data_IF_273072263068
#
_entry.id   IF_273072263068
#
_cell.length_a   1.000
_cell.length_b   1.000
_cell.length_c   1.000
_cell.angle_alpha   90.00
_cell.angle_beta   90.00
_cell.angle_gamma   90.00
#
_symmetry.space_group_name_H-M   'P 1'
#
loop_
_entity.id
_entity.type
_entity.pdbx_description
1 polymer ?
#
# COMPACT_ATOMS: atom_id res chain seq x y z
N UNK A 1 -68.13 11.42 66.84
CA UNK A 1 -66.76 12.21 66.88
C UNK A 1 -66.89 12.19 65.67
N UNK A 2 -66.73 13.58 65.34
CA UNK A 2 -66.30 14.56 66.16
C UNK A 2 -64.67 14.80 65.60
N UNK A 3 -64.21 15.97 64.81
CA UNK A 3 -64.93 17.43 64.80
C UNK A 3 -64.62 17.61 63.10
N UNK A 4 -65.40 18.82 62.27
CA UNK A 4 -66.01 19.62 62.51
C UNK A 4 -64.74 20.90 62.20
N UNK A 5 -65.64 22.38 61.73
CA UNK A 5 -65.21 23.70 61.24
C UNK A 5 -64.38 23.61 60.17
N UNK A 6 -64.24 25.00 58.92
CA UNK A 6 -65.30 25.48 59.04
C UNK A 6 -65.18 26.35 57.67
N UNK A 7 -66.24 26.91 57.12
CA UNK A 7 -66.64 28.07 56.31
C UNK A 7 -65.22 29.21 56.33
N UNK A 8 -65.17 30.24 55.23
CA UNK A 8 -66.56 30.29 54.28
C UNK A 8 -65.98 31.09 52.98
N UNK A 9 -66.65 31.40 51.77
CA UNK A 9 -66.48 32.55 50.86
C UNK A 9 -66.10 34.53 51.28
N UNK A 10 -65.48 35.07 50.42
CA UNK A 10 -66.27 35.46 49.06
C UNK A 10 -65.33 35.44 47.83
N UNK A 11 -66.21 36.29 47.25
CA UNK A 11 -66.21 36.93 45.47
C UNK A 11 -65.06 38.57 45.70
N UNK A 12 -64.75 39.54 44.50
CA UNK A 12 -64.64 38.98 43.23
C UNK A 12 -63.62 40.82 42.92
N UNK A 13 -63.00 40.34 41.41
CA UNK A 13 -62.95 41.84 40.85
C UNK A 13 -61.79 41.20 39.81
N UNK A 14 -61.56 42.22 38.63
CA UNK A 14 -60.68 41.86 37.79
C UNK A 14 -60.07 43.80 37.23
N UNK A 15 -59.23 43.79 35.99
CA UNK A 15 -58.66 42.94 35.11
C UNK A 15 -56.98 43.36 35.14
N UNK A 16 -56.19 43.86 34.29
CA UNK A 16 -56.48 43.86 32.81
C UNK A 16 -55.65 42.59 32.16
N UNK A 17 -54.81 42.94 30.88
CA UNK A 17 -54.42 42.12 29.67
C UNK A 17 -52.88 42.61 29.65
N UNK A 18 -51.57 42.63 29.31
CA UNK A 18 -50.82 42.70 28.77
C UNK A 18 -49.67 41.39 28.39
N UNK A 19 -48.67 41.49 27.34
CA UNK A 19 -48.77 40.40 26.27
C UNK A 19 -48.09 39.06 26.61
N UNK A 20 -48.67 38.01 25.31
CA UNK A 20 -47.81 36.80 25.58
C UNK A 20 -46.20 36.61 24.79
N UNK A 21 -45.07 37.07 25.77
CA UNK A 21 -43.92 36.51 25.56
C UNK A 21 -43.80 34.82 25.27
N UNK A 22 -43.37 34.63 23.62
CA UNK A 22 -43.54 33.33 23.67
C UNK A 22 -42.44 32.85 23.71
N UNK A 23 -42.06 32.12 24.80
CA UNK A 23 -40.92 31.21 24.92
C UNK A 23 -41.35 29.89 24.28
N UNK A 24 -40.19 29.52 23.41
CA UNK A 24 -40.41 28.23 22.34
C UNK A 24 -39.81 27.43 23.18
N UNK A 25 -40.53 26.72 23.54
CA UNK A 25 -40.02 25.35 24.03
C UNK A 25 -39.26 24.62 23.41
N UNK A 26 -37.78 25.02 23.56
CA UNK A 26 -36.62 23.96 22.80
C UNK A 26 -36.78 22.81 23.20
N UNK A 27 -37.24 21.60 22.97
CA UNK A 27 -37.80 20.01 23.24
C UNK A 27 -35.72 19.38 22.94
N UNK A 28 -35.19 19.47 24.46
CA UNK A 28 -33.44 18.98 24.45
C UNK A 28 -33.30 17.88 23.74
N UNK A 29 -32.76 17.48 22.41
CA UNK A 29 -32.86 16.49 21.92
C UNK A 29 -32.18 15.51 22.70
N UNK A 30 -32.32 14.26 22.83
CA UNK A 30 -31.94 13.05 23.13
C UNK A 30 -30.69 13.08 22.12
N UNK A 31 -29.55 12.59 23.31
CA UNK A 31 -27.90 13.00 23.17
C UNK A 31 -28.02 11.76 22.06
N UNK A 32 -27.06 11.68 20.96
CA UNK A 32 -27.03 10.23 19.99
C UNK A 32 -26.23 9.94 20.72
N UNK A 33 -26.35 8.57 20.52
CA UNK A 33 -25.63 7.42 21.08
C UNK A 33 -24.25 7.32 20.26
N UNK A 34 -23.10 7.52 20.94
CA UNK A 34 -21.75 7.25 20.10
C UNK A 34 -21.67 6.51 19.46
N UNK A 35 -20.96 6.42 18.38
CA UNK A 35 -20.79 5.37 16.99
C UNK A 35 -19.93 4.14 18.00
N UNK A 36 -19.99 2.67 17.72
CA UNK A 36 -19.32 1.72 18.27
C UNK A 36 -18.20 1.90 17.45
N UNK A 37 -16.49 2.03 18.12
CA UNK A 37 -15.71 1.60 17.56
C UNK A 37 -15.12 0.00 17.38
N UNK A 38 -14.34 -0.33 15.87
CA UNK A 38 -14.55 -1.88 15.76
C UNK A 38 -13.06 -1.58 15.46
N UNK A 39 -12.48 -1.00 15.95
CA UNK A 39 -10.97 -1.10 15.90
C UNK A 39 -10.43 -0.57 17.52
N UNK A 40 -9.54 -1.07 17.54
CA UNK A 40 -8.08 -0.30 18.61
C UNK A 40 -7.96 0.83 18.91
N UNK A 41 -7.56 1.41 19.77
CA UNK A 41 -7.48 3.12 19.71
C UNK A 41 -5.78 3.25 20.11
N UNK A 42 -4.96 2.30 20.78
CA UNK A 42 -3.52 2.74 20.42
C UNK A 42 -3.44 1.94 19.53
N UNK A 43 -1.88 2.05 18.82
CA UNK A 43 -0.82 1.57 17.89
C UNK A 43 -0.37 0.07 18.55
N UNK A 44 -0.23 -0.77 17.35
CA UNK A 44 0.89 -2.45 17.95
C UNK A 44 2.05 -1.55 18.84
N UNK A 45 2.89 -0.64 18.32
CA UNK A 45 3.96 -0.18 18.75
C UNK A 45 3.56 0.67 19.72
N UNK A 46 2.49 1.27 20.63
CA UNK A 46 2.26 1.74 21.92
C UNK A 46 1.61 0.21 22.63
N UNK A 47 0.79 -0.70 21.93
CA UNK A 47 0.31 -1.49 22.39
C UNK A 47 1.35 -2.34 23.34
N UNK A 48 2.16 -2.60 22.15
CA UNK A 48 3.87 -4.21 22.53
C UNK A 48 3.81 -3.40 24.13
N UNK A 49 4.06 -2.38 24.58
CA UNK A 49 4.79 -1.95 25.50
C UNK A 49 4.20 -2.47 27.21
N UNK A 50 2.87 -2.76 27.12
CA UNK A 50 2.13 -4.03 28.20
C UNK A 50 3.18 -5.19 28.11
N UNK A 51 3.11 -5.72 26.91
CA UNK A 51 3.88 -7.34 27.26
C UNK A 51 5.89 -6.99 27.01
N UNK A 52 6.21 -5.54 26.62
CA UNK A 52 7.70 -5.39 27.03
C UNK A 52 7.59 -5.23 28.88
N UNK A 53 6.98 -4.61 29.52
CA UNK A 53 6.71 -4.19 30.52
C UNK A 53 6.88 -5.87 31.39
N UNK A 54 5.27 -6.81 31.17
CA UNK A 54 5.46 -8.30 31.42
C UNK A 54 6.47 -9.02 31.54
N UNK A 55 7.05 -9.00 30.43
CA UNK A 55 7.96 -9.84 30.05
C UNK A 55 9.78 -9.18 30.79
N UNK A 56 9.74 -7.79 30.95
CA UNK A 56 11.11 -7.57 31.73
C UNK A 56 11.26 -7.37 32.88
N UNK A 57 10.19 -7.29 33.90
CA UNK A 57 9.98 -6.68 35.35
C UNK A 57 8.90 -8.20 36.01
N UNK A 58 8.68 -9.17 35.14
CA UNK A 58 7.45 -10.41 35.35
C UNK A 58 8.03 -11.66 35.14
N UNK A 59 9.64 -11.56 33.95
CA UNK A 59 9.89 -12.42 33.01
C UNK A 59 8.66 -13.32 32.46
N UNK A 60 7.77 -12.55 32.10
CA UNK A 60 6.70 -13.09 31.21
C UNK A 60 5.71 -13.84 31.78
N UNK A 61 5.52 -13.85 33.24
CA UNK A 61 4.30 -14.51 34.02
C UNK A 61 3.20 -13.44 33.79
N UNK A 62 2.25 -13.84 33.78
CA UNK A 62 0.80 -13.21 34.19
C UNK A 62 0.65 -12.47 35.84
N UNK A 63 0.53 -11.13 35.00
CA UNK A 63 0.65 -10.01 36.36
C UNK A 63 -0.32 -8.89 36.22
N UNK A 64 -0.09 -8.64 37.55
CA UNK A 64 -1.49 -7.86 37.66
C UNK A 64 -1.77 -6.36 37.16
N UNK A 65 -2.89 -6.03 36.65
CA UNK A 65 -3.14 -5.14 35.62
C UNK A 65 -3.14 -3.67 37.39
N UNK A 66 -2.72 -3.61 38.30
CA UNK A 66 -2.04 -2.54 39.15
C UNK A 66 -0.10 -2.22 39.04
N UNK A 67 0.46 -3.44 38.80
CA UNK A 67 1.49 -3.43 39.03
C UNK A 67 2.03 -3.11 37.53
N UNK A 68 1.49 -3.44 36.75
CA UNK A 68 1.63 -3.17 35.27
C UNK A 68 1.28 -1.88 34.67
N UNK A 69 0.85 -1.47 35.02
CA UNK A 69 -0.25 0.08 35.28
C UNK A 69 0.65 1.02 35.70
N UNK A 70 1.72 0.72 37.06
CA UNK A 70 2.47 1.41 37.55
C UNK A 70 3.67 1.37 37.04
N UNK A 71 4.45 0.49 36.67
CA UNK A 71 5.73 0.14 35.86
C UNK A 71 5.51 0.61 34.92
N UNK A 72 4.44 0.92 34.03
CA UNK A 72 4.32 2.18 32.51
C UNK A 72 4.45 3.47 33.11
N UNK A 73 3.95 3.93 34.41
CA UNK A 73 4.08 5.32 34.90
C UNK A 73 2.63 5.98 34.29
N UNK A 74 1.64 4.66 34.47
CA UNK A 74 0.14 5.23 34.39
C UNK A 74 -0.56 4.75 35.37
N UNK A 75 -2.17 5.18 35.67
CA UNK A 75 -3.30 5.29 36.57
C UNK A 75 -3.86 4.52 35.59
N UNK A 76 -4.72 3.34 36.55
CA UNK A 76 -5.87 2.83 35.78
C UNK A 76 -7.24 3.26 35.77
N UNK A 77 -6.62 4.54 35.08
CA UNK A 77 -7.45 5.23 34.50
C UNK A 77 -8.23 4.49 32.87
N UNK A 78 -8.76 5.71 31.81
CA UNK A 78 -9.22 5.62 30.55
C UNK A 78 -8.29 4.98 29.46
N UNK A 79 -7.00 5.95 29.96
CA UNK A 79 -5.79 5.58 28.88
C UNK A 79 -5.06 4.13 29.21
N UNK A 80 -5.11 3.38 30.34
CA UNK A 80 -4.52 2.02 30.52
C UNK A 80 -5.52 0.98 30.32
N UNK A 81 -7.39 1.31 30.48
CA UNK A 81 -8.04 0.63 29.57
C UNK A 81 -7.96 0.76 28.53
N UNK A 82 -7.80 1.71 27.83
CA UNK A 82 -7.62 1.74 26.40
C UNK A 82 -6.34 1.36 25.54
N UNK A 83 -5.71 1.42 26.23
CA UNK A 83 -4.13 0.82 25.76
C UNK A 83 -4.27 -0.88 25.94
N UNK A 84 -4.73 -1.44 27.13
CA UNK A 84 -4.67 -3.16 27.59
C UNK A 84 -6.27 -3.60 26.73
N UNK A 85 -6.63 -2.99 26.00
CA UNK A 85 -8.05 -3.36 25.26
C UNK A 85 -7.42 -3.02 23.82
N UNK A 86 -6.43 -2.61 23.64
CA UNK A 86 -5.71 -2.35 21.88
C UNK A 86 -4.86 -3.74 22.24
N UNK A 87 -4.12 -3.56 23.31
CA UNK A 87 -3.11 -4.56 23.63
C UNK A 87 -3.96 -6.10 23.27
N UNK A 88 -4.99 -6.46 23.72
CA UNK A 88 -6.09 -7.69 23.66
C UNK A 88 -6.56 -7.86 21.98
N UNK A 89 -6.76 -6.88 21.44
CA UNK A 89 -7.31 -6.69 20.31
C UNK A 89 -6.31 -6.97 19.32
N UNK A 90 -4.95 -6.75 19.94
CA UNK A 90 -3.78 -7.24 18.51
C UNK A 90 -3.44 -8.78 19.08
N UNK A 91 -4.22 -9.31 19.65
CA UNK A 91 -3.77 -10.53 20.32
C UNK A 91 -1.87 -10.42 21.31
N UNK A 92 -1.82 -9.78 21.32
CA UNK A 92 -0.48 -8.99 22.08
C UNK A 92 -0.54 -9.72 23.73
N UNK A 93 -1.41 -9.67 24.29
CA UNK A 93 -2.08 -9.86 25.67
C UNK A 93 -3.57 -10.49 25.53
N UNK A 94 -3.91 -11.43 26.93
CA UNK A 94 -4.74 -11.84 26.99
C UNK A 94 -5.44 -11.24 28.46
N UNK A 95 -6.62 -10.78 28.47
CA UNK A 95 -6.95 -9.85 29.47
C UNK A 95 -6.96 -8.21 29.49
N UNK A 96 -7.20 -7.40 30.36
CA UNK A 96 -7.21 -6.05 30.59
C UNK A 96 -7.16 -5.34 31.37
N UNK A 97 -7.54 -4.14 31.74
CA UNK A 97 -6.92 -3.25 33.03
C UNK A 97 -7.84 -4.62 33.90
N UNK A 98 -9.39 -4.58 33.37
CA UNK A 98 -10.29 -5.21 34.39
C UNK A 98 -10.52 -6.87 34.43
N UNK A 99 -9.60 -7.61 34.61
CA UNK A 99 -9.44 -8.49 34.65
C UNK A 99 -8.39 -8.77 35.76
N UNK A 100 -8.44 -9.96 36.24
CA UNK A 100 -7.40 -10.89 37.79
C UNK A 100 -6.31 -10.10 37.20
N UNK A 101 -5.81 -11.00 36.80
CA UNK A 101 -4.25 -10.97 35.75
C UNK A 101 -4.14 -10.46 34.17
N UNK A 102 -3.07 -9.97 33.68
CA UNK A 102 -2.91 -9.70 32.28
C UNK A 102 -1.69 -10.54 32.35
N UNK A 103 -1.64 -11.59 30.77
CA UNK A 103 -1.11 -12.79 30.44
C UNK A 103 -0.28 -12.31 28.89
N UNK A 104 0.59 -12.44 28.49
CA UNK A 104 1.28 -12.63 27.09
C UNK A 104 0.34 -13.32 25.80
N UNK A 105 -0.60 -12.90 24.85
CA UNK A 105 -0.94 -13.77 24.35
C UNK A 105 0.26 -14.38 23.39
N UNK A 106 -0.60 -15.30 22.39
CA UNK A 106 0.75 -16.06 21.25
C UNK A 106 1.05 -15.47 20.79
N UNK A 107 0.31 -14.42 19.88
CA UNK A 107 1.49 -13.45 18.94
C UNK A 107 2.62 -12.26 20.16
N UNK A 108 1.81 -11.86 21.14
CA UNK A 108 2.46 -11.20 21.77
C UNK A 108 4.22 -11.73 22.53
N UNK A 109 4.03 -13.56 22.86
CA UNK A 109 5.26 -14.38 22.88
C UNK A 109 6.18 -14.02 22.02
N UNK A 110 5.62 -14.46 20.61
CA UNK A 110 6.58 -13.78 19.20
C UNK A 110 7.14 -12.63 19.25
N UNK A 111 6.54 -11.26 19.66
CA UNK A 111 6.87 -10.19 19.67
C UNK A 111 7.90 -10.19 20.56
N UNK A 112 7.52 -10.61 21.94
CA UNK A 112 8.42 -11.10 23.35
C UNK A 112 10.13 -11.52 23.31
N UNK A 113 9.56 -12.83 22.30
CA UNK A 113 10.68 -13.85 22.48
C UNK A 113 10.75 -14.18 20.84
N UNK A 114 11.10 -13.32 19.71
CA UNK A 114 11.20 -13.81 18.76
C UNK A 114 12.73 -14.91 18.62
N UNK A 115 12.51 -15.69 17.41
CA UNK A 115 13.83 -16.65 17.37
C UNK A 115 14.24 -16.11 16.31
N UNK A 116 13.30 -15.21 15.34
CA UNK A 116 14.68 -14.57 13.94
C UNK A 116 13.72 -13.43 13.45
N UNK A 117 14.17 -12.44 12.79
CA UNK A 117 13.84 -11.27 12.16
C UNK A 117 12.36 -11.74 11.72
N UNK A 118 12.34 -12.98 10.82
CA UNK A 118 11.22 -13.54 10.30
C UNK A 118 10.18 -13.55 11.19
N UNK A 119 10.44 -14.29 12.39
CA UNK A 119 9.63 -14.73 13.28
C UNK A 119 8.75 -12.83 14.01
N UNK A 120 9.36 -11.90 14.09
CA UNK A 120 9.51 -10.97 14.68
C UNK A 120 8.52 -9.71 13.38
N UNK A 121 9.06 -9.67 12.53
CA UNK A 121 7.87 -9.32 11.35
C UNK A 121 6.44 -10.06 11.07
N UNK A 122 6.26 -11.35 11.27
CA UNK A 122 5.13 -12.23 11.13
C UNK A 122 4.10 -12.14 12.40
N UNK A 123 5.15 -11.55 13.50
CA UNK A 123 4.59 -10.85 15.10
C UNK A 123 3.62 -9.73 14.41
N UNK A 124 3.98 -8.88 13.83
CA UNK A 124 3.43 -7.40 13.89
C UNK A 124 2.76 -7.66 12.88
N UNK A 125 2.92 -8.45 11.68
CA UNK A 125 1.55 -8.63 10.49
C UNK A 125 0.59 -9.18 10.85
N UNK A 126 0.57 -10.24 11.83
CA UNK A 126 -0.28 -11.07 12.44
C UNK A 126 -1.30 -10.58 13.86
N UNK A 127 -0.10 -9.23 14.69
CA UNK A 127 -1.40 -8.51 14.98
C UNK A 127 -1.65 -7.58 14.26
N UNK A 128 -1.70 -7.33 13.40
CA UNK A 128 -2.29 -6.24 12.29
C UNK A 128 -3.55 -7.17 11.38
N UNK A 129 -3.55 -8.22 11.52
CA UNK A 129 -4.21 -8.67 10.58
C UNK A 129 -5.65 -9.53 11.57
N UNK A 130 -5.22 -9.69 12.97
CA UNK A 130 -6.03 -10.02 13.71
C UNK A 130 -6.83 -8.68 13.86
N UNK A 131 -6.98 -7.66 13.77
CA UNK A 131 -8.03 -6.78 13.73
C UNK A 131 -8.99 -7.03 12.31
N UNK A 132 -10.32 -7.85 12.27
CA UNK A 132 -11.14 -7.62 11.34
C UNK A 132 -10.95 -6.80 10.59
N UNK A 133 -11.01 -5.69 10.92
CA UNK A 133 -11.20 -4.12 10.36
C UNK A 133 -10.40 -4.25 9.30
N UNK A 134 -8.92 -4.32 10.30
CA UNK A 134 -8.13 -3.79 9.53
C UNK A 134 -7.59 -5.11 8.61
N UNK A 135 -8.36 -6.18 8.51
CA UNK A 135 -7.38 -7.19 8.00
C UNK A 135 -8.42 -6.96 6.24
N UNK A 136 -9.43 -6.77 6.41
CA UNK A 136 -10.86 -6.44 5.53
C UNK A 136 -10.14 -5.16 4.38
N UNK A 137 -9.63 -4.25 4.95
CA UNK A 137 -9.16 -3.13 4.58
C UNK A 137 -8.40 -3.57 3.89
N UNK A 138 -6.93 -4.42 4.14
CA UNK A 138 -5.29 -4.62 3.67
C UNK A 138 -6.17 -5.63 2.76
N UNK A 139 -6.53 -6.67 2.82
CA UNK A 139 -7.33 -7.14 1.70
C UNK A 139 -7.72 -6.55 0.42
N UNK A 140 -8.76 -5.85 0.76
CA UNK A 140 -9.22 -4.73 -0.28
C UNK A 140 -7.90 -4.18 -1.09
N UNK A 141 -7.55 -3.21 -0.10
CA UNK A 141 -6.19 -2.45 -1.22
C UNK A 141 -4.95 -3.15 -1.31
N UNK A 142 -4.43 -4.86 -1.28
CA UNK A 142 -3.90 -6.01 -1.68
C UNK A 142 -2.86 -5.39 -0.92
N UNK A 143 -2.48 -4.93 0.75
CA UNK A 143 -1.80 -4.70 1.54
C UNK A 143 -0.61 -3.27 1.40
N UNK A 144 -0.35 -2.57 0.11
CA UNK A 144 0.47 -1.80 -0.32
C UNK A 144 -0.01 -0.37 -0.30
N UNK A 145 -0.92 0.31 -0.17
CA UNK A 145 -1.22 1.42 0.41
C UNK A 145 -3.04 1.65 0.22
N UNK A 146 -3.21 2.87 1.67
CA UNK A 146 -4.11 3.16 1.42
C UNK A 146 -4.54 4.16 0.81
N UNK A 147 -5.46 4.82 0.16
CA UNK A 147 -5.94 6.01 -0.51
C UNK A 147 -5.76 7.35 0.18
N UNK A 148 -5.35 8.64 -0.39
CA UNK A 148 -5.56 9.60 0.05
C UNK A 148 -7.24 9.74 1.36
N UNK A 149 -7.34 10.33 2.14
CA UNK A 149 -8.12 10.20 2.90
C UNK A 149 -9.30 10.25 2.55
N UNK A 150 -9.69 11.67 1.54
CA UNK A 150 -10.47 12.43 0.94
C UNK A 150 -12.04 10.96 -0.12
N UNK A 151 -10.89 9.95 -0.55
CA UNK A 151 -11.03 9.42 -1.73
C UNK A 151 -11.92 8.09 -0.34
N UNK A 152 -10.64 7.74 0.15
CA UNK A 152 -11.27 6.73 1.24
C UNK A 152 -11.98 6.62 2.20
N UNK A 153 -12.74 7.86 2.62
CA UNK A 153 -13.65 8.07 3.57
C UNK A 153 -15.34 7.43 2.67
N UNK A 154 -15.10 7.85 1.26
CA UNK A 154 -16.47 7.15 1.22
C UNK A 154 -16.04 5.31 1.09
N UNK A 155 -15.49 5.01 1.02
CA UNK A 155 -15.10 3.48 0.68
C UNK A 155 -15.19 2.95 2.49
N UNK A 156 -14.98 3.69 3.19
CA UNK A 156 -14.79 3.11 4.46
C UNK A 156 -16.86 2.92 5.48
N UNK A 157 -17.38 4.19 4.73
CA UNK A 157 -18.72 4.46 4.86
C UNK A 157 -19.51 3.21 3.88
N UNK A 158 -18.89 2.73 3.04
CA UNK A 158 -20.24 2.22 1.66
C UNK A 158 -19.55 0.48 1.90
N UNK A 159 -18.37 0.05 2.11
CA UNK A 159 -17.82 -1.21 2.09
C UNK A 159 -17.60 -1.68 3.82
N UNK A 160 -17.09 -0.93 4.53
CA UNK A 160 -16.58 -1.21 5.65
C UNK A 160 -17.67 -0.76 6.73
N UNK A 161 -18.50 -0.10 6.51
CA UNK A 161 -19.77 0.43 7.41
C UNK A 161 -18.97 1.96 9.00
N UNK A 162 -17.78 1.63 8.21
CA UNK A 162 -17.12 2.95 9.54
C UNK A 162 -18.10 4.18 9.69
N UNK A 163 -18.64 4.26 11.35
CA UNK A 163 -18.93 5.78 10.93
C UNK A 163 -18.03 6.98 10.75
N UNK A 164 -18.83 7.67 10.44
CA UNK A 164 -18.53 9.02 9.44
C UNK A 164 -17.02 9.78 10.78
N UNK A 165 -17.58 9.92 12.17
CA UNK A 165 -16.74 10.30 13.15
C UNK A 165 -15.79 9.52 13.77
N UNK A 166 -15.61 8.67 13.23
CA UNK A 166 -14.58 7.91 13.49
C UNK A 166 -13.60 7.38 12.26
N UNK A 167 -13.85 7.69 11.03
CA UNK A 167 -12.91 7.71 9.79
C UNK A 167 -11.66 8.39 9.95
N UNK A 168 -11.34 9.77 10.24
CA UNK A 168 -10.13 10.20 10.63
C UNK A 168 -9.18 9.25 12.13
N UNK A 169 -9.96 9.06 12.89
CA UNK A 169 -8.92 7.93 14.11
C UNK A 169 -8.86 6.84 13.18
N UNK A 170 -9.30 6.36 12.62
CA UNK A 170 -9.31 4.85 11.80
C UNK A 170 -8.06 5.52 11.22
N UNK A 171 -8.20 6.04 10.28
CA UNK A 171 -6.79 6.59 9.00
C UNK A 171 -5.66 6.33 9.44
N UNK A 172 -5.54 7.51 10.93
CA UNK A 172 -4.36 7.87 11.63
C UNK A 172 -3.56 6.44 12.12
N UNK A 173 -4.36 5.53 13.11
CA UNK A 173 -3.99 4.79 13.36
C UNK A 173 -3.41 3.33 12.26
N UNK A 174 -4.50 2.96 11.17
CA UNK A 174 -3.99 2.22 10.30
C UNK A 174 -2.91 2.57 9.62
N UNK A 175 -2.75 3.73 9.39
CA UNK A 175 -1.18 4.21 8.79
C UNK A 175 -0.09 4.33 9.93
N UNK A 176 -0.65 4.44 11.62
CA UNK A 176 0.79 4.46 11.94
C UNK A 176 1.13 2.78 12.34
N UNK A 177 0.11 1.80 12.35
CA UNK A 177 0.36 0.45 12.21
C UNK A 177 1.32 -0.35 10.93
N UNK A 178 0.61 0.35 9.96
CA UNK A 178 1.50 0.36 8.40
C UNK A 178 2.83 0.47 8.63
N UNK A 179 3.29 1.50 9.01
CA UNK A 179 4.74 2.50 9.30
C UNK A 179 5.19 1.92 10.30
N UNK A 180 4.92 1.21 11.16
CA UNK A 180 5.37 0.73 12.05
C UNK A 180 5.81 -1.05 11.86
N UNK A 181 5.04 -1.56 11.05
CA UNK A 181 5.00 -3.47 10.34
C UNK A 181 6.12 -2.60 8.93
N UNK A 182 5.98 -1.78 8.04
CA UNK A 182 6.86 -1.77 7.48
C UNK A 182 8.38 -1.12 8.14
N UNK A 183 8.43 -0.84 8.79
CA UNK A 183 9.73 -0.34 9.67
C UNK A 183 10.14 -1.70 10.23
N UNK A 184 9.69 -2.44 10.50
CA UNK A 184 10.18 -3.84 11.38
C UNK A 184 10.47 -4.82 9.73
N UNK A 185 9.33 -4.59 8.92
CA UNK A 185 10.12 -5.24 7.13
C UNK A 185 11.50 -4.56 6.95
N UNK A 186 11.77 -3.48 7.09
CA UNK A 186 12.79 -2.98 6.99
C UNK A 186 13.92 -3.35 7.56
N UNK A 187 13.86 -3.37 9.18
CA UNK A 187 14.72 -4.02 9.99
C UNK A 187 15.32 -5.33 9.87
N UNK A 188 14.17 -6.05 9.39
CA UNK A 188 14.55 -7.49 9.66
C UNK A 188 14.95 -8.22 8.32
N UNK A 189 15.05 -7.38 7.07
CA UNK A 189 15.18 -8.06 5.44
C UNK A 189 14.16 -8.94 5.21
N UNK A 190 12.81 -9.27 5.31
CA UNK A 190 11.69 -9.90 5.34
C UNK A 190 11.35 -9.40 4.00
N UNK A 191 11.57 -9.96 3.10
CA UNK A 191 10.61 -10.26 1.64
C UNK A 191 9.24 -11.11 1.88
N UNK A 192 8.53 -10.05 1.66
CA UNK A 192 6.79 -10.98 1.72
C UNK A 192 6.94 -11.95 0.10
N UNK A 193 7.26 -13.15 0.06
CA UNK A 193 6.70 -14.28 -0.82
C UNK A 193 5.82 -14.97 -0.31
N UNK A 194 4.42 -15.70 -0.75
CA UNK A 194 3.62 -16.11 -0.24
C UNK A 194 4.42 -17.81 0.25
N UNK A 195 3.66 -18.55 0.81
CA UNK A 195 4.51 -20.01 1.56
C UNK A 195 4.79 -20.60 0.42
N UNK A 196 5.64 -20.87 -0.32
CA UNK A 196 6.59 -22.04 -0.60
C UNK A 196 8.09 -22.30 0.12
N UNK A 197 8.65 -23.66 0.24
CA UNK A 197 9.80 -24.02 0.98
C UNK A 197 11.34 -23.84 0.25
N UNK A 198 12.25 -23.23 0.97
CA UNK A 198 13.67 -24.25 0.70
C UNK A 198 15.05 -23.42 -0.96
N UNK A 199 15.59 -22.51 -0.52
CA UNK A 199 16.84 -22.34 -0.91
C UNK A 199 16.97 -22.63 -2.63
N UNK A 200 17.96 -21.52 -3.28
CA UNK A 200 19.46 -21.00 -2.60
C UNK A 200 19.89 -19.60 -2.71
N UNK A 201 21.02 -19.14 -2.12
CA UNK A 201 21.44 -17.90 -2.44
C UNK A 201 21.49 -17.04 -3.41
N UNK A 202 21.56 -16.03 -3.39
CA UNK A 202 22.72 -15.09 -3.97
C UNK A 202 22.35 -13.82 -5.26
N UNK A 203 21.84 -12.83 -5.27
CA UNK A 203 22.44 -11.59 -5.04
C UNK A 203 21.56 -10.55 -4.93
N UNK A 204 21.99 -9.20 -4.88
CA UNK A 204 21.36 -7.88 -4.36
C UNK A 204 20.52 -7.51 -4.90
N UNK A 205 19.85 -6.55 -4.39
CA UNK A 205 19.03 -5.68 -5.26
C UNK A 205 17.48 -5.17 -4.67
N UNK A 206 16.75 -3.92 -4.06
CA UNK A 206 15.48 -3.56 -3.32
C UNK A 206 14.62 -4.23 -4.82
N UNK A 207 13.74 -4.98 -5.13
CA UNK A 207 12.89 -4.74 -6.20
C UNK A 207 11.53 -4.06 -6.15
N UNK A 208 12.02 -3.03 -6.60
CA UNK A 208 10.93 -1.83 -7.21
C UNK A 208 10.11 -2.93 -8.30
N UNK A 209 10.83 -3.37 -9.10
CA UNK A 209 10.31 -4.07 -10.53
C UNK A 209 9.10 -5.31 -10.24
N UNK A 210 7.87 -5.73 -10.67
CA UNK A 210 7.28 -6.61 -10.19
C UNK A 210 7.47 -8.02 -11.57
N UNK A 211 7.38 -8.95 -11.25
CA UNK A 211 7.84 -10.18 -12.42
C UNK A 211 6.27 -10.43 -13.38
N UNK A 212 6.28 -10.19 -14.34
CA UNK A 212 4.60 -10.45 -15.15
C UNK A 212 5.01 -11.39 -15.75
N UNK A 213 6.26 -12.45 -16.27
CA UNK A 213 6.49 -13.74 -16.90
C UNK A 213 7.50 -14.05 -16.74
N UNK A 214 7.87 -14.95 -16.56
CA UNK A 214 9.35 -16.25 -16.39
C UNK A 214 8.89 -17.28 -18.41
N UNK A 215 10.44 -17.05 -18.25
CA UNK A 215 10.91 -17.65 -19.45
C UNK A 215 10.97 -19.26 -19.03
N UNK A 216 10.65 -19.82 -20.23
CA UNK A 216 10.42 -21.38 -20.31
C UNK A 216 11.70 -22.47 -20.11
N UNK A 217 12.41 -21.27 -20.68
CA UNK A 217 14.24 -21.77 -21.08
C UNK A 217 15.05 -21.22 -19.66
N UNK A 218 16.04 -21.35 -18.95
CA UNK A 218 16.60 -21.49 -17.89
C UNK A 218 17.80 -20.51 -17.68
N UNK A 219 17.32 -19.46 -19.01
CA UNK A 219 18.14 -17.80 -18.73
C UNK A 219 17.50 -16.82 -17.82
N UNK A 220 18.46 -16.67 -16.70
CA UNK A 220 18.49 -15.78 -15.45
C UNK A 220 18.02 -14.73 -16.33
N UNK A 221 17.93 -14.38 -17.41
CA UNK A 221 17.85 -13.09 -18.04
C UNK A 221 16.61 -11.88 -17.54
N UNK A 222 17.07 -10.25 -17.39
CA UNK A 222 15.93 -10.12 -17.33
C UNK A 222 15.60 -8.64 -17.89
N UNK A 223 14.34 -8.78 -19.03
CA UNK A 223 13.66 -7.55 -19.55
C UNK A 223 12.99 -7.07 -18.95
N UNK A 224 13.57 -5.39 -18.44
CA UNK A 224 12.84 -4.62 -17.51
C UNK A 224 11.88 -3.51 -18.82
N UNK A 225 10.76 -3.69 -18.13
CA UNK A 225 9.58 -2.45 -19.11
C UNK A 225 9.58 -1.36 -19.02
N UNK A 226 10.04 -0.23 -19.36
CA UNK A 226 9.71 0.82 -19.33
C UNK A 226 8.54 1.99 -20.06
N UNK A 227 7.45 2.07 -19.60
CA UNK A 227 6.37 2.37 -20.81
C UNK A 227 5.26 3.49 -19.51
N UNK A 228 4.25 3.94 -20.07
CA UNK A 228 3.55 5.05 -19.65
C UNK A 228 2.60 4.07 -18.54
N UNK A 229 2.81 4.37 -17.14
CA UNK A 229 1.80 3.50 -16.55
C UNK A 229 0.10 3.85 -16.24
N UNK A 230 -0.41 4.90 -17.45
CA UNK A 230 -1.74 5.50 -17.69
C UNK A 230 -1.82 6.47 -18.90
N UNK A 231 -2.64 6.58 -19.74
CA UNK A 231 -2.77 7.08 -20.47
C UNK A 231 -2.66 8.64 -20.02
N UNK A 232 -2.18 9.49 -20.85
CA UNK A 232 -1.90 10.95 -20.71
C UNK A 232 -2.62 11.35 -21.59
N UNK A 233 -3.25 11.68 -22.49
CA UNK A 233 -3.50 11.81 -23.72
C UNK A 233 -5.05 11.04 -24.17
N UNK A 234 -5.62 11.59 -25.20
CA UNK A 234 -6.95 11.29 -25.28
C UNK A 234 -6.68 10.36 -26.64
N UNK A 235 -5.60 9.68 -26.74
CA UNK A 235 -5.51 9.26 -28.42
C UNK A 235 -5.57 7.47 -28.00
N UNK A 236 -5.94 7.34 -26.41
CA UNK A 236 -5.97 5.94 -26.11
C UNK A 236 -7.00 5.88 -25.23
N UNK A 237 -7.59 4.58 -24.92
CA UNK A 237 -8.96 3.75 -24.29
C UNK A 237 -8.02 3.91 -22.75
N UNK A 238 -8.78 4.48 -21.30
CA UNK A 238 -8.10 3.99 -20.07
C UNK A 238 -7.69 2.70 -20.20
N UNK A 239 -7.18 2.23 -19.88
CA UNK A 239 -6.07 1.05 -19.50
C UNK A 239 -5.60 -0.15 -20.65
N UNK A 240 -5.21 0.95 -22.08
CA UNK A 240 -4.97 0.82 -22.56
C UNK A 240 -3.03 0.02 -22.66
N UNK A 241 -2.33 1.14 -22.11
CA UNK A 241 -1.20 0.68 -21.48
C UNK A 241 -1.22 -0.99 -20.71
N UNK A 242 -2.15 -0.83 -19.87
CA UNK A 242 -1.88 -2.29 -18.96
C UNK A 242 -2.57 -3.28 -19.80
N UNK A 243 -3.19 -3.37 -20.82
CA UNK A 243 -3.44 -4.31 -21.62
C UNK A 243 -1.75 -4.36 -22.85
N UNK A 244 -1.78 -3.68 -23.33
CA UNK A 244 -0.63 -3.37 -24.35
C UNK A 244 0.81 -4.36 -23.10
N UNK A 245 0.85 -4.33 -22.04
CA UNK A 245 2.05 -4.85 -21.05
C UNK A 245 2.06 -6.54 -21.24
N UNK A 246 0.57 -6.60 -20.81
CA UNK A 246 -0.03 -7.94 -20.48
C UNK A 246 -0.66 -8.64 -21.77
N UNK A 247 -0.80 -8.20 -23.20
CA UNK A 247 -0.96 -8.94 -23.74
C UNK A 247 -0.02 -8.61 -24.81
N UNK A 248 0.71 -7.82 -25.19
CA UNK A 248 2.09 -8.14 -26.30
C UNK A 248 3.19 -8.24 -26.10
N UNK A 249 3.81 -7.19 -24.70
CA UNK A 249 4.76 -6.82 -24.33
C UNK A 249 5.40 -8.54 -23.54
N UNK A 250 5.15 -8.43 -22.54
CA UNK A 250 5.05 -9.90 -22.00
C UNK A 250 5.05 -10.84 -22.27
N UNK A 251 4.11 -11.55 -23.37
CA UNK A 251 4.00 -12.96 -24.11
C UNK A 251 5.10 -12.74 -25.11
N UNK A 252 5.96 -11.68 -25.72
CA UNK A 252 7.15 -11.29 -26.89
C UNK A 252 8.49 -11.70 -26.07
N UNK A 253 8.30 -10.67 -24.59
CA UNK A 253 9.55 -11.19 -23.99
C UNK A 253 10.19 -12.38 -23.36
N UNK A 254 8.85 -13.20 -23.04
CA UNK A 254 8.83 -14.43 -22.48
C UNK A 254 9.05 -15.47 -23.74
N UNK A 255 8.40 -15.29 -24.85
CA UNK A 255 9.16 -16.09 -26.42
C UNK A 255 10.26 -15.72 -26.30
N UNK A 256 11.06 -14.54 -26.18
CA UNK A 256 12.38 -14.31 -26.68
C UNK A 256 13.51 -14.77 -25.47
N UNK A 257 12.83 -15.58 -24.31
CA UNK A 257 13.68 -16.19 -23.39
C UNK A 257 14.14 -15.03 -22.71
N UNK A 258 13.54 -13.75 -21.86
CA UNK A 258 13.65 -13.11 -20.93
C UNK A 258 12.42 -12.96 -19.65
N UNK A 259 12.85 -13.23 -18.48
CA UNK A 259 12.18 -12.95 -17.78
C UNK A 259 11.25 -11.36 -17.58
N UNK A 260 10.24 -10.88 -18.22
CA UNK A 260 10.07 -9.89 -18.03
C UNK A 260 9.27 -9.00 -16.64
N UNK A 261 9.98 -7.87 -16.28
CA UNK A 261 9.42 -6.99 -15.10
C UNK A 261 9.02 -6.04 -15.25
N UNK A 262 8.48 -4.67 -14.97
CA UNK A 262 8.40 -3.01 -14.27
C UNK A 262 7.95 -3.27 -13.64
N UNK A 263 7.77 -1.56 -12.88
CA UNK A 263 7.94 -0.81 -12.09
C UNK A 263 6.32 -0.82 -11.09
N UNK A 264 6.70 -0.74 -9.80
CA UNK A 264 5.74 -0.76 -9.15
C UNK A 264 4.54 0.27 -8.95
N UNK A 265 3.21 0.33 -9.54
CA UNK A 265 2.07 1.97 -10.12
C UNK A 265 2.21 2.23 -8.54
N UNK A 266 3.05 3.20 -8.32
CA UNK A 266 2.73 3.61 -6.81
C UNK A 266 3.04 5.41 -7.10
N UNK A 267 3.10 6.05 -5.96
CA UNK A 267 3.08 7.67 -6.13
C UNK A 267 4.81 8.29 -6.15
N UNK A 268 4.30 9.52 -6.96
CA UNK A 268 5.53 9.49 -8.22
C UNK A 268 6.83 10.06 -7.19
N UNK A 269 6.86 10.53 -6.08
CA UNK A 269 8.63 11.18 -5.36
C UNK A 269 9.33 10.02 -5.32
N UNK A 270 9.10 9.02 -4.94
CA UNK A 270 10.02 7.96 -4.34
C UNK A 270 10.66 6.73 -5.55
N UNK A 271 9.96 7.35 -6.48
CA UNK A 271 10.13 5.69 -7.49
C UNK A 271 11.59 6.05 -8.33
N UNK A 272 12.02 7.46 -8.70
CA UNK A 272 13.06 7.49 -9.01
C UNK A 272 13.79 6.50 -9.02
N UNK A 273 14.87 6.97 -7.73
CA UNK A 273 15.71 6.18 -7.20
C UNK A 273 15.61 5.08 -7.33
N UNK A 274 15.05 4.24 -7.70
CA UNK A 274 14.35 2.73 -7.59
C UNK A 274 14.41 2.00 -8.86
N UNK A 275 14.01 2.86 -9.83
CA UNK A 275 13.59 2.64 -11.11
C UNK A 275 15.00 2.94 -11.79
N UNK A 276 16.00 3.61 -11.45
CA UNK A 276 17.42 3.81 -11.53
C UNK A 276 18.13 2.40 -11.42
N UNK A 277 17.74 2.15 -10.23
CA UNK A 277 18.58 0.98 -10.00
C UNK A 277 18.15 -0.49 -11.22
N UNK A 278 16.72 -0.42 -11.40
CA UNK A 278 16.17 -1.32 -12.37
C UNK A 278 16.72 -1.36 -13.22
N UNK A 279 16.41 -0.19 -13.81
CA UNK A 279 17.45 0.28 -15.42
C UNK A 279 18.68 -0.54 -15.39
N UNK A 280 19.45 -0.16 -14.54
CA UNK A 280 21.05 -0.34 -14.73
C UNK A 280 21.10 -2.30 -14.29
N UNK A 281 20.68 -2.62 -13.39
CA UNK A 281 20.51 -4.40 -13.31
C UNK A 281 19.79 -5.01 -14.20
N UNK A 282 18.80 -4.42 -15.46
CA UNK A 282 18.02 -5.33 -16.13
C UNK A 282 19.18 -5.93 -17.41
N UNK A 283 19.43 -6.49 -17.97
CA UNK A 283 20.28 -7.31 -18.90
C UNK A 283 19.68 -6.45 -20.49
N UNK A 284 18.05 -6.23 -20.17
CA UNK A 284 17.48 -5.35 -21.27
C UNK A 284 16.45 -4.80 -20.68
N UNK A 285 16.62 -3.81 -21.22
CA UNK A 285 15.29 -2.59 -21.37
C UNK A 285 14.08 -2.49 -22.54
N UNK A 286 12.55 -2.83 -22.11
CA UNK A 286 12.35 -2.55 -23.08
C UNK A 286 11.68 -1.41 -23.11
N UNK A 287 11.29 -0.13 -24.08
CA UNK A 287 10.75 0.90 -24.06
C UNK A 287 9.52 1.45 -24.91
N UNK A 288 8.43 1.28 -24.13
CA UNK A 288 7.20 2.24 -25.53
C UNK A 288 7.09 3.34 -24.86
N UNK A 289 7.71 4.07 -26.51
CA UNK A 289 7.59 5.69 -27.04
C UNK A 289 6.21 6.29 -27.21
N UNK A 290 4.90 5.47 -26.98
CA UNK A 290 3.98 6.11 -27.17
C UNK A 290 3.45 6.87 -26.21
N UNK A 291 2.54 7.98 -26.57
CA UNK A 291 2.53 9.07 -26.04
C UNK A 291 3.35 10.23 -25.46
N UNK A 292 4.57 9.79 -26.09
CA UNK A 292 6.16 10.30 -25.73
C UNK A 292 6.40 10.92 -24.30
N UNK A 293 5.88 9.92 -23.39
CA UNK A 293 5.80 10.40 -21.93
C UNK A 293 7.08 10.40 -21.31
N UNK A 294 7.27 11.67 -20.67
CA UNK A 294 8.46 12.41 -20.41
C UNK A 294 9.43 11.21 -19.11
N UNK A 295 8.77 10.94 -18.55
CA UNK A 295 9.18 9.92 -17.57
C UNK A 295 10.19 8.78 -18.06
N UNK A 296 9.28 8.02 -18.91
CA UNK A 296 9.55 6.79 -19.85
C UNK A 296 10.96 7.34 -20.71
N UNK A 297 10.90 8.47 -21.30
CA UNK A 297 11.87 9.33 -22.32
C UNK A 297 13.63 9.53 -20.85
N UNK A 298 13.07 9.89 -20.19
CA UNK A 298 13.72 10.29 -18.68
C UNK A 298 14.54 8.39 -19.02
N UNK A 299 13.47 7.32 -18.49
CA UNK A 299 14.27 6.30 -18.10
C UNK A 299 14.74 5.69 -19.14
N UNK A 300 14.52 5.85 -20.93
CA UNK A 300 15.29 5.62 -21.61
C UNK A 300 16.63 6.24 -21.92
N UNK A 301 17.19 8.13 -21.50
CA UNK A 301 17.82 8.52 -21.54
C UNK A 301 18.86 8.15 -20.28
N UNK A 302 18.31 7.63 -19.21
CA UNK A 302 19.00 7.13 -17.98
C UNK A 302 19.94 5.39 -18.89
N UNK A 303 19.01 4.82 -19.65
CA UNK A 303 19.73 3.53 -20.12
C UNK A 303 20.43 3.57 -21.17
N UNK A 304 20.47 4.72 -21.99
CA UNK A 304 21.32 5.07 -23.18
C UNK A 304 22.74 5.32 -21.98
N UNK A 305 23.04 6.34 -21.50
CA UNK A 305 24.02 6.73 -20.55
C UNK A 305 24.63 5.52 -20.01
N UNK A 306 23.90 4.98 -19.35
CA UNK A 306 24.72 3.39 -18.95
C UNK A 306 25.37 2.65 -20.01
N UNK A 307 24.91 3.03 -20.92
CA UNK A 307 25.65 2.44 -22.61
C UNK A 307 25.34 0.63 -21.96
N UNK A 308 23.65 0.66 -22.18
CA UNK A 308 23.20 -0.80 -21.82
C UNK A 308 22.38 -1.07 -22.91
N UNK A 309 22.24 -2.45 -23.43
CA UNK A 309 21.03 -2.67 -24.51
C UNK A 309 19.45 -2.06 -24.29
N UNK A 310 19.12 -1.56 -25.16
CA UNK A 310 17.68 -1.21 -25.16
C UNK A 310 16.97 -1.25 -26.41
N UNK A 311 15.81 -1.85 -26.16
CA UNK A 311 14.66 -2.31 -27.21
C UNK A 311 13.92 -1.15 -27.40
N UNK A 312 13.45 -0.68 -28.04
CA UNK A 312 12.72 0.51 -28.72
C UNK A 312 10.90 -0.21 -28.94
N UNK A 313 9.72 0.21 -28.97
CA UNK A 313 8.56 0.35 -29.58
C UNK A 313 8.13 1.38 -29.22
N UNK A 314 6.85 1.46 -30.51
CA UNK A 314 5.54 2.39 -30.53
C UNK A 314 4.20 1.69 -30.55
N UNK A 315 3.24 2.38 -30.47
CA UNK A 315 1.75 1.89 -31.28
C UNK A 315 2.25 3.05 -32.40
N UNK A 316 1.46 1.89 -34.05
CA UNK A 316 1.54 2.12 -35.40
C UNK A 316 0.78 4.10 -34.63
N UNK A 317 1.66 5.00 -35.81
CA UNK A 317 0.76 6.24 -36.13
C UNK A 317 1.49 7.56 -34.44
N UNK A 318 2.01 7.06 -33.66
CA UNK A 318 3.00 7.51 -32.80
C UNK A 318 4.17 8.25 -33.69
N UNK A 319 4.03 9.55 -33.57
CA UNK A 319 5.07 10.92 -34.22
C UNK A 319 6.29 10.01 -33.76
N UNK A 320 7.30 10.15 -35.21
CA UNK A 320 8.70 9.88 -34.55
C UNK A 320 9.36 10.76 -33.58
N UNK A 321 10.56 10.39 -32.64
CA UNK A 321 11.40 11.66 -32.06
C UNK A 321 12.74 11.43 -32.34
N UNK A 322 12.82 12.51 -33.48
CA UNK A 322 13.36 13.04 -34.54
C UNK A 322 15.42 12.02 -33.95
N UNK A 323 15.56 12.24 -32.95
CA UNK A 323 17.13 12.32 -32.50
C UNK A 323 17.56 10.69 -32.01
N UNK A 324 16.17 10.09 -31.88
CA UNK A 324 15.90 8.51 -31.69
C UNK A 324 15.94 7.53 -32.86
N UNK A 325 14.64 8.25 -33.67
CA UNK A 325 14.65 7.57 -35.00
C UNK A 325 15.33 7.12 -35.99
N UNK A 326 16.21 8.41 -35.91
CA UNK A 326 17.20 7.83 -36.84
C UNK A 326 18.53 7.23 -36.36
N UNK A 327 18.93 7.21 -35.48
CA UNK A 327 19.95 6.28 -35.33
C UNK A 327 19.42 5.01 -33.88
N UNK A 328 18.59 4.85 -33.93
CA UNK A 328 17.91 3.50 -33.47
C UNK A 328 16.84 2.91 -33.82
N UNK A 329 16.57 1.72 -34.05
CA UNK A 329 15.61 0.93 -34.42
C UNK A 329 14.33 0.73 -33.40
N UNK A 330 13.42 1.19 -33.76
CA UNK A 330 12.17 1.26 -33.07
C UNK A 330 10.57 0.27 -33.86
N UNK A 331 10.70 -0.97 -33.41
CA UNK A 331 9.52 -1.47 -33.58
C UNK A 331 7.79 -0.62 -33.55
N UNK A 332 7.10 -0.56 -34.75
CA UNK A 332 5.98 -0.46 -35.10
C UNK A 332 4.93 -1.31 -34.66
N UNK A 333 4.44 -1.37 -33.09
CA UNK A 333 3.62 -2.52 -32.84
C UNK A 333 1.74 -1.66 -33.41
N UNK A 334 0.80 -2.62 -33.42
CA UNK A 334 -0.88 -1.96 -34.17
C UNK A 334 -1.07 -1.80 -32.61
N UNK A 335 -2.10 -0.32 -32.33
CA UNK A 335 -2.71 -0.45 -31.30
C UNK A 335 -4.35 -0.44 -31.27
N UNK A 336 -4.28 -1.31 -31.92
CA UNK A 336 -5.48 -2.62 -31.96
C UNK A 336 -4.65 -4.22 -31.51
N UNK A 337 -5.41 -3.86 -30.14
CA UNK A 337 -4.89 -5.43 -30.23
C UNK A 337 -5.86 -6.71 -30.17
N UNK A 338 -6.34 -6.58 -30.89
CA UNK A 338 -7.03 -7.76 -31.68
C UNK A 338 -6.31 -8.71 -31.69
N UNK A 339 -6.84 -10.46 -31.12
CA UNK A 339 -6.09 -11.46 -31.22
C UNK A 339 -5.40 -11.95 -32.58
N UNK A 340 -6.09 -11.90 -33.53
CA UNK A 340 -5.67 -11.69 -34.84
C UNK A 340 -4.91 -10.78 -34.98
N UNK A 341 -4.61 -9.82 -34.43
CA UNK A 341 -3.25 -8.59 -34.70
C UNK A 341 -2.01 -8.55 -33.30
N UNK A 342 -2.80 -9.56 -32.66
CA UNK A 342 -1.72 -9.68 -31.35
C UNK A 342 -0.82 -11.30 -31.98
N UNK A 343 -1.49 -12.22 -32.68
CA UNK A 343 -0.90 -13.38 -33.41
C UNK A 343 0.09 -12.99 -34.49
N UNK A 344 0.21 -11.78 -34.87
CA UNK A 344 1.17 -10.94 -35.89
C UNK A 344 2.54 -10.08 -35.19
N UNK A 345 1.88 -9.21 -34.32
CA UNK A 345 2.57 -8.32 -33.85
C UNK A 345 3.56 -9.60 -32.21
N UNK A 346 2.91 -10.23 -31.76
CA UNK A 346 3.79 -11.27 -30.55
C UNK A 346 5.11 -11.85 -31.41
N UNK A 347 5.32 -12.37 -32.86
CA UNK A 347 6.29 -13.05 -33.08
C UNK A 347 7.36 -11.89 -33.79
N UNK A 348 6.51 -10.69 -34.28
CA UNK A 348 7.79 -9.39 -34.88
C UNK A 348 8.11 -9.34 -33.62
N UNK A 349 7.70 -8.99 -32.57
CA UNK A 349 8.24 -8.23 -31.42
C UNK A 349 9.56 -9.21 -30.72
N UNK A 350 8.57 -10.71 -29.95
CA UNK A 350 9.60 -11.59 -30.18
C UNK A 350 10.71 -11.34 -30.86
N UNK A 351 10.87 -11.67 -32.11
CA UNK A 351 11.94 -11.47 -33.31
C UNK A 351 12.77 -10.10 -32.73
N UNK A 352 12.18 -8.93 -32.77
CA UNK A 352 12.73 -7.93 -32.56
C UNK A 352 13.74 -7.83 -31.31
N UNK A 353 12.92 -8.19 -30.18
CA UNK A 353 13.68 -8.05 -29.04
C UNK A 353 14.84 -9.14 -28.79
N UNK A 354 14.76 -10.45 -29.83
CA UNK A 354 15.99 -11.43 -29.61
C UNK A 354 17.01 -10.72 -30.61
N UNK A 355 16.87 -10.41 -31.38
CA UNK A 355 17.54 -9.40 -32.29
C UNK A 355 18.57 -8.23 -31.62
N UNK A 356 17.43 -7.18 -30.98
CA UNK A 356 18.41 -6.71 -30.10
C UNK A 356 19.77 -7.01 -29.62
N UNK A 357 19.16 -8.31 -28.25
CA UNK A 357 20.07 -8.81 -27.51
C UNK A 357 21.11 -9.85 -28.39
N UNK A 358 21.26 -10.28 -29.56
CA UNK A 358 21.73 -10.62 -29.83
C UNK A 358 23.15 -9.83 -31.13
N UNK A 359 22.84 -8.71 -31.43
CA UNK A 359 23.18 -7.52 -31.86
C UNK A 359 24.08 -6.11 -30.43
N UNK A 360 23.44 -6.78 -29.24
CA UNK A 360 23.91 -5.14 -28.45
C UNK A 360 25.64 -5.37 -28.66
N UNK A 361 26.12 -5.88 -29.17
CA UNK A 361 28.12 -6.26 -28.88
C UNK A 361 28.73 -5.81 -30.33
N UNK A 362 27.79 -5.64 -31.54
CA UNK A 362 28.10 -5.11 -32.59
C UNK A 362 27.41 -4.02 -33.12
N UNK A 363 26.27 -3.81 -32.77
CA UNK A 363 25.30 -2.25 -33.29
C UNK A 363 26.48 -1.19 -32.64
N UNK A 364 26.69 -0.06 -32.74
CA UNK A 364 27.33 1.29 -32.14
C UNK A 364 25.93 1.83 -31.07
N UNK A 365 26.50 1.56 -30.15
CA UNK A 365 25.42 2.38 -29.18
C UNK A 365 25.41 4.08 -29.23
N UNK A 366 24.01 4.47 -28.96
CA UNK A 366 24.20 5.71 -28.69
C UNK A 366 24.82 6.59 -28.72
N UNK A 367 25.51 6.19 -27.84
CA UNK A 367 26.63 7.24 -27.14
C UNK A 367 27.78 7.20 -28.12
N UNK A 368 28.13 6.14 -28.65
CA UNK A 368 29.16 5.91 -29.74
C UNK A 368 28.84 7.16 -30.76
N UNK A 369 27.52 6.60 -31.24
CA UNK A 369 27.17 7.30 -32.24
C UNK A 369 27.16 9.31 -32.28
N UNK A 370 27.29 9.51 -30.99
CA UNK A 370 26.76 11.02 -30.85
C UNK A 370 28.96 11.57 -30.43
N UNK A 371 29.05 10.44 -29.63
CA UNK A 371 31.06 10.90 -29.85
C UNK A 371 31.47 11.01 -30.98
N UNK A 372 31.37 10.05 -32.21
CA UNK A 372 32.00 10.14 -33.31
C UNK A 372 31.68 11.29 -34.26
N UNK A 373 30.05 11.98 -33.96
CA UNK A 373 29.84 12.83 -34.89
C UNK A 373 30.23 14.59 -33.77
N UNK A 374 31.34 13.99 -32.86
CA UNK A 374 31.51 15.64 -32.27
C UNK A 374 33.11 15.65 -32.37
N UNK A 375 33.69 14.43 -33.60
CA UNK A 375 35.24 14.37 -33.95
C UNK A 375 35.42 14.28 -35.36
N UNK A 376 34.37 14.97 -36.22
CA UNK A 376 33.97 14.80 -37.45
C UNK A 376 34.18 16.34 -38.09
#
# INVERSE_FOLDING_TARGET
MSDDAGTEKPEEAAKPESPKSGATGKTRAKPKRKPKREFPQYSIEESKKVVEVIKDLNAGNPWSPADIASALDMGKGNNFFYLTASSRDYGLTIGTRDTAKIEIGDIGKRFAYPKSPAEEYEAVKNAFLNVELFKKVYEYYQGENLPEIQYLKNTLKTEFGVDESLQDEFYDLYQKNLKFLNSVKEKTGVSESPSAESATAGRSGSSSSILLGESKNAGGLVAFVAMPFSEKTSQYPKGYFDEVLKHLITPAAVQANFNAKTAKKAGSEVIQSTIVNDLDAADLVIVDLSEHNPNVLFELGMRIAFNKPVCLIRAKGTTPIFDIDHMLRVYDYNPCLWPSTLEQDIPGLCEHITETWINKDKERSYLSLLREKSNA
#
